data_IF_174614626546
#
_entry.id   IF_174614626546
#
_cell.length_a   1.000
_cell.length_b   1.000
_cell.length_c   1.000
_cell.angle_alpha   90.00
_cell.angle_beta   90.00
_cell.angle_gamma   90.00
#
_symmetry.space_group_name_H-M   'P 1'
#
loop_
_entity.id
_entity.type
_entity.pdbx_description
1 polymer ?
#
# COMPACT_ATOMS: atom_id res chain seq x y z
N UNK A 1 8.31 -22.38 10.90
CA UNK A 1 7.76 -21.68 9.51
C UNK A 1 8.90 -20.54 9.39
N UNK A 2 9.40 -20.69 8.08
CA UNK A 2 11.11 -20.16 8.16
C UNK A 2 10.83 -18.52 7.33
N UNK A 3 9.76 -19.05 6.07
CA UNK A 3 9.60 -17.60 5.70
C UNK A 3 8.26 -16.73 5.68
N UNK A 4 8.03 -15.67 5.61
CA UNK A 4 6.39 -14.68 5.50
C UNK A 4 5.62 -15.98 4.15
N UNK A 5 4.62 -16.25 5.03
CA UNK A 5 3.48 -16.52 4.36
C UNK A 5 2.32 -16.20 3.94
N UNK A 6 1.47 -15.50 3.01
CA UNK A 6 0.46 -15.02 2.48
C UNK A 6 -0.73 -16.29 1.93
N UNK A 7 -1.90 -16.31 2.59
CA UNK A 7 -2.87 -16.84 2.73
C UNK A 7 -4.27 -16.95 2.64
N UNK A 8 -4.49 -17.69 1.26
CA UNK A 8 -5.81 -16.93 0.60
C UNK A 8 -6.74 -18.38 0.54
N UNK A 9 -7.71 -18.42 1.82
CA UNK A 9 -7.93 -19.91 2.65
C UNK A 9 -9.80 -20.41 1.82
N UNK A 10 -9.43 -21.31 1.90
CA UNK A 10 -10.97 -22.26 1.27
C UNK A 10 -12.16 -21.72 2.24
N UNK A 11 -12.96 -21.22 1.73
CA UNK A 11 -14.25 -20.55 2.06
C UNK A 11 -14.45 -18.90 1.90
N UNK A 12 -13.11 -18.21 1.65
CA UNK A 12 -13.20 -17.00 1.26
C UNK A 12 -13.17 -16.71 -0.24
N UNK A 13 -12.98 -15.46 -0.96
CA UNK A 13 -12.63 -14.97 -2.17
C UNK A 13 -11.74 -14.87 -2.29
N UNK A 14 -11.12 -15.62 -3.52
CA UNK A 14 -9.92 -16.26 -3.99
C UNK A 14 -9.89 -14.78 -4.96
N UNK A 15 -8.78 -13.51 -4.44
CA UNK A 15 -8.40 -12.32 -5.18
C UNK A 15 -7.12 -12.09 -5.89
N UNK A 16 -6.99 -11.80 -7.08
CA UNK A 16 -5.13 -11.54 -7.42
C UNK A 16 -5.26 -10.10 -6.93
N UNK A 17 -5.38 -9.26 -6.09
CA UNK A 17 -5.31 -7.94 -6.02
C UNK A 17 -4.90 -8.27 -4.42
N UNK A 18 -5.08 -9.04 -3.29
CA UNK A 18 -4.75 -9.20 -1.74
C UNK A 18 -5.14 -10.92 -1.46
N UNK A 19 -4.02 -10.86 -0.42
CA UNK A 19 -4.58 -12.10 0.39
C UNK A 19 -5.37 -11.98 1.59
N UNK A 20 -5.16 -13.14 2.44
CA UNK A 20 -6.40 -12.59 3.72
C UNK A 20 -5.95 -12.74 5.23
N UNK A 21 -4.98 -13.64 5.20
CA UNK A 21 -3.89 -13.66 6.20
C UNK A 21 -2.33 -13.84 5.85
N UNK A 22 -1.49 -12.96 6.64
CA UNK A 22 -0.03 -13.65 6.87
C UNK A 22 0.40 -13.29 8.00
N UNK A 23 1.44 -14.74 7.96
CA UNK A 23 2.27 -15.16 8.70
C UNK A 23 3.20 -14.61 8.57
N UNK A 24 4.29 -13.68 9.54
CA UNK A 24 5.27 -13.02 9.68
C UNK A 24 6.45 -14.37 10.76
N UNK A 25 7.18 -14.66 10.31
CA UNK A 25 7.77 -15.65 11.33
C UNK A 25 8.77 -15.03 12.06
N UNK A 26 9.38 -15.83 13.26
CA UNK A 26 10.57 -14.87 14.91
C UNK A 26 11.60 -14.88 13.95
N UNK A 27 12.21 -15.17 12.85
CA UNK A 27 13.34 -14.62 12.76
C UNK A 27 12.89 -13.43 11.53
N UNK A 28 11.98 -12.72 11.48
CA UNK A 28 11.60 -11.72 10.20
C UNK A 28 11.80 -10.29 11.23
N UNK A 29 11.89 -9.01 10.48
CA UNK A 29 11.62 -8.01 11.07
C UNK A 29 10.87 -7.55 10.70
N UNK A 30 9.63 -6.91 11.21
CA UNK A 30 8.76 -6.38 10.81
C UNK A 30 8.58 -5.11 10.96
N UNK A 31 8.39 -4.02 10.01
CA UNK A 31 8.62 -2.66 9.38
C UNK A 31 7.23 -1.69 9.21
N UNK A 32 7.26 -0.70 9.85
CA UNK A 32 5.98 0.18 9.75
C UNK A 32 5.94 1.48 9.43
N UNK A 33 5.15 1.19 8.14
CA UNK A 33 5.57 2.39 7.27
C UNK A 33 4.37 3.40 7.36
N UNK A 34 4.51 4.69 8.01
CA UNK A 34 3.34 5.45 8.09
C UNK A 34 2.66 6.41 6.44
N UNK A 35 1.65 6.78 7.10
CA UNK A 35 0.61 7.54 5.74
C UNK A 35 1.38 8.34 4.60
N UNK A 36 1.56 7.57 3.28
CA UNK A 36 2.17 8.39 2.31
C UNK A 36 0.71 8.60 1.25
N UNK A 37 0.55 10.19 1.42
CA UNK A 37 0.08 10.87 -0.03
C UNK A 37 0.88 11.38 -0.93
N UNK A 38 0.27 11.89 -2.11
CA UNK A 38 0.56 12.54 -3.09
C UNK A 38 2.13 13.48 -2.59
N UNK A 39 2.32 14.02 -1.29
CA UNK A 39 3.45 15.11 -0.82
C UNK A 39 4.77 14.96 -1.47
N UNK A 40 5.46 15.65 -2.07
CA UNK A 40 6.78 15.86 -2.41
C UNK A 40 7.84 16.17 -1.23
N UNK A 41 8.80 15.78 -1.50
CA UNK A 41 10.03 16.67 -0.56
C UNK A 41 9.94 17.69 -0.13
N UNK A 42 10.01 18.66 -0.98
CA UNK A 42 9.60 20.11 -1.10
C UNK A 42 8.24 20.41 0.21
N UNK A 43 7.25 19.36 0.51
CA UNK A 43 6.11 19.44 1.01
C UNK A 43 5.13 20.19 0.13
N UNK A 44 4.85 19.67 -1.56
CA UNK A 44 3.94 20.11 -2.24
C UNK A 44 3.58 18.89 -2.39
N UNK A 45 1.69 19.23 -2.69
CA UNK A 45 0.75 18.32 -2.92
C UNK A 45 1.20 18.21 -4.46
N UNK A 46 1.61 17.22 -5.26
CA UNK A 46 1.65 16.82 -6.77
C UNK A 46 -0.02 16.09 -7.21
N UNK A 47 -0.31 16.34 -8.41
CA UNK A 47 -1.78 15.85 -8.56
C UNK A 47 -3.15 16.31 -8.20
N UNK A 48 -3.01 17.33 -7.88
CA UNK A 48 -4.37 18.41 -7.27
C UNK A 48 -5.58 17.88 -8.32
N UNK A 49 -6.80 17.28 -7.84
CA UNK A 49 -7.63 16.56 -8.92
C UNK A 49 -7.40 15.56 -9.32
N UNK A 50 -6.67 14.71 -9.58
CA UNK A 50 -6.14 13.92 -10.05
C UNK A 50 -5.54 12.50 -9.12
N UNK A 51 -6.56 11.89 -8.88
CA UNK A 51 -6.13 10.46 -7.89
C UNK A 51 -5.41 8.88 -8.82
N UNK A 52 -4.83 9.25 -10.02
CA UNK A 52 -4.30 8.40 -10.32
C UNK A 52 -2.69 9.11 -10.33
N UNK A 53 -2.49 10.52 -10.49
CA UNK A 53 -1.09 11.20 -10.45
C UNK A 53 -0.98 10.63 -9.12
N UNK A 54 -1.75 11.45 -7.81
CA UNK A 54 -1.50 10.82 -6.74
C UNK A 54 -1.65 9.57 -5.86
N UNK A 55 -1.89 8.51 -7.11
CA UNK A 55 -1.85 7.52 -6.33
C UNK A 55 0.01 6.67 -6.78
N UNK A 56 -0.09 7.01 -7.94
CA UNK A 56 1.15 6.58 -8.08
C UNK A 56 2.35 7.88 -7.40
N UNK A 57 2.48 8.71 -6.91
CA UNK A 57 3.33 9.70 -5.92
C UNK A 57 3.32 8.67 -4.20
N UNK A 58 1.84 8.84 -4.18
CA UNK A 58 1.84 8.03 -2.74
C UNK A 58 2.79 6.41 -2.50
N UNK A 59 2.70 5.55 -3.89
CA UNK A 59 3.19 4.24 -3.82
C UNK A 59 4.59 5.13 -4.26
N UNK A 60 5.38 5.86 -4.87
CA UNK A 60 6.33 5.83 -4.87
C UNK A 60 7.29 6.61 -3.62
N UNK A 61 6.62 7.55 -2.62
CA UNK A 61 6.84 7.97 -1.15
C UNK A 61 6.58 6.69 -0.46
N UNK A 62 6.08 5.64 -0.47
CA UNK A 62 6.24 4.35 0.25
C UNK A 62 7.41 3.36 -0.21
N UNK A 63 7.71 3.25 -1.62
CA UNK A 63 8.84 2.98 -1.95
C UNK A 63 10.29 3.48 -1.48
N UNK A 64 10.11 4.68 -1.54
CA UNK A 64 11.18 5.85 -0.82
C UNK A 64 11.36 4.79 0.47
N UNK A 65 10.00 5.30 1.62
CA UNK A 65 10.23 4.70 2.96
C UNK A 65 10.97 3.68 3.02
N UNK A 66 9.89 2.32 2.47
CA UNK A 66 10.41 1.04 2.60
C UNK A 66 11.72 0.91 2.44
N UNK A 67 13.04 1.37 1.42
CA UNK A 67 13.74 1.18 0.84
C UNK A 67 14.62 2.21 2.04
N UNK A 68 14.16 2.96 2.84
CA UNK A 68 14.98 3.58 4.06
C UNK A 68 15.17 2.20 4.91
N UNK A 69 14.64 1.19 5.22
CA UNK A 69 14.38 -0.08 5.98
C UNK A 69 15.06 -1.06 5.37
N UNK A 70 15.57 -0.86 4.41
CA UNK A 70 16.18 -2.07 3.21
C UNK A 70 14.66 -3.08 2.73
N UNK A 71 13.49 -2.54 2.71
CA UNK A 71 12.89 -3.40 2.04
C UNK A 71 12.07 -2.72 0.81
N UNK A 72 11.80 -3.24 0.30
CA UNK A 72 10.91 -3.29 -1.30
C UNK A 72 9.16 -3.31 -1.59
N UNK A 73 8.84 -3.55 -2.50
CA UNK A 73 6.79 -3.83 -2.68
C UNK A 73 6.98 -5.38 -2.17
N UNK A 74 7.91 -5.70 -2.65
CA UNK A 74 7.54 -7.52 -2.39
C UNK A 74 7.84 -8.03 -0.97
N UNK A 75 8.28 -7.18 -0.06
CA UNK A 75 8.07 -7.42 1.76
C UNK A 75 6.85 -6.72 2.10
N UNK A 76 6.21 -6.12 1.65
CA UNK A 76 4.66 -5.30 2.27
C UNK A 76 3.81 -6.59 2.10
N UNK A 77 3.52 -7.03 4.08
CA UNK A 77 2.68 -7.63 4.07
C UNK A 77 1.31 -7.25 4.33
N UNK A 78 0.81 -6.08 4.25
CA UNK A 78 -0.14 -5.13 4.55
C UNK A 78 -0.44 -3.99 4.11
N UNK A 79 -0.87 -3.55 2.90
CA UNK A 79 -1.64 -2.17 2.78
C UNK A 79 -2.70 -1.78 3.52
N UNK A 80 -2.99 -0.51 4.19
CA UNK A 80 -4.01 -0.06 4.51
C UNK A 80 -4.04 1.41 3.52
N UNK A 81 -4.99 1.45 2.79
CA UNK A 81 -5.71 2.90 1.74
C UNK A 81 -7.13 3.01 1.64
N UNK A 82 -6.91 4.74 1.93
CA UNK A 82 -7.54 5.42 2.51
C UNK A 82 -7.90 6.70 1.39
N UNK A 83 -9.54 6.55 0.66
CA UNK A 83 -9.38 7.19 -0.53
C UNK A 83 -10.23 8.05 0.02
N UNK A 84 -10.60 9.37 -0.78
CA UNK A 84 -11.86 10.06 -0.36
C UNK A 84 -12.72 10.00 -0.93
N UNK A 85 -14.07 10.56 -0.30
CA UNK A 85 -15.28 9.93 -0.96
C UNK A 85 -15.58 10.27 -2.50
N UNK A 86 -15.48 9.98 -3.56
CA UNK A 86 -15.86 10.33 -5.13
C UNK A 86 -14.88 10.47 -5.74
N UNK A 87 -13.66 9.81 -5.12
CA UNK A 87 -12.56 9.78 -5.88
C UNK A 87 -12.28 8.25 -6.65
N UNK A 88 -12.26 8.74 -7.94
CA UNK A 88 -12.14 7.13 -8.81
C UNK A 88 -10.94 5.84 -8.69
N UNK A 89 -11.40 5.08 -8.10
CA UNK A 89 -11.09 3.51 -7.45
C UNK A 89 -10.05 3.14 -8.50
N UNK A 90 -10.76 3.35 -9.83
CA UNK A 90 -10.37 2.46 -11.04
C UNK A 90 -9.10 3.23 -11.76
N UNK A 91 -9.16 4.72 -12.11
CA UNK A 91 -8.13 5.63 -11.86
C UNK A 91 -6.83 5.31 -11.23
N UNK A 92 -6.95 5.41 -9.76
CA UNK A 92 -6.03 5.33 -8.98
C UNK A 92 -5.49 3.87 -8.39
N UNK A 93 -6.14 2.90 -8.41
CA UNK A 93 -5.39 1.80 -8.64
C UNK A 93 -4.85 1.16 -9.80
N UNK A 94 -5.44 1.52 -10.82
CA UNK A 94 -4.90 1.66 -12.46
C UNK A 94 -3.80 1.45 -12.65
N UNK A 95 -3.32 3.34 -12.21
CA UNK A 95 -2.45 4.10 -11.98
C UNK A 95 -0.74 3.43 -11.21
N UNK A 96 -1.36 2.20 -10.30
CA UNK A 96 -0.16 1.33 -9.64
C UNK A 96 -0.28 -0.23 -9.58
N UNK A 97 -1.64 -0.66 -10.27
CA UNK A 97 -1.61 -2.03 -10.67
C UNK A 97 -0.50 -2.87 -10.72
N UNK A 98 0.74 -2.46 -11.69
CA UNK A 98 1.53 -2.92 -12.74
C UNK A 98 2.95 -3.27 -11.28
N UNK A 99 3.08 -2.13 -10.93
CA UNK A 99 3.86 -2.10 -9.56
C UNK A 99 3.46 -3.03 -8.61
N UNK A 100 1.92 -3.29 -8.37
CA UNK A 100 1.64 -4.05 -7.32
C UNK A 100 1.39 -5.77 -7.43
N UNK A 101 1.61 -6.08 -8.21
CA UNK A 101 1.44 -7.11 -9.18
C UNK A 101 2.24 -7.99 -8.46
N UNK A 102 1.80 -9.03 -7.77
CA UNK A 102 2.17 -10.38 -6.81
C UNK A 102 1.33 -11.55 -7.35
N UNK A 103 2.42 -12.82 -7.26
CA UNK A 103 1.47 -14.18 -7.53
C UNK A 103 1.29 -14.47 -5.90
N UNK A 104 1.70 -13.50 -4.95
CA UNK A 104 1.31 -13.78 -3.66
C UNK A 104 1.22 -12.15 -2.80
N UNK A 105 0.34 -11.48 -3.62
CA UNK A 105 -0.20 -10.49 -2.89
C UNK A 105 -0.38 -9.76 -1.42
N UNK A 106 -0.22 -8.62 -1.10
CA UNK A 106 -0.32 -8.47 0.56
C UNK A 106 -2.00 -8.56 0.98
N UNK A 107 -1.95 -8.58 2.62
CA UNK A 107 -3.20 -7.97 2.71
C UNK A 107 -3.85 -6.91 1.97
N UNK A 108 -5.00 -6.52 2.54
CA UNK A 108 -5.53 -4.57 1.85
C UNK A 108 -6.55 -4.89 3.05
N UNK A 109 -6.70 -3.53 3.40
CA UNK A 109 -7.70 -3.15 4.56
C UNK A 109 -8.22 -1.53 2.90
N UNK A 110 -8.87 -1.56 2.77
CA UNK A 110 -9.17 -0.25 1.55
C UNK A 110 -10.85 0.54 2.33
N UNK A 111 -10.70 2.00 2.42
CA UNK A 111 -11.83 2.81 3.17
C UNK A 111 -12.05 4.10 2.15
N UNK A 112 -13.50 4.42 1.84
CA UNK A 112 -13.50 6.10 1.97
C UNK A 112 -13.66 6.71 3.17
N UNK A 113 -12.79 7.68 2.59
CA UNK A 113 -13.16 9.12 3.98
C UNK A 113 -13.58 10.39 3.39
N UNK A 114 -14.08 11.02 4.56
CA UNK A 114 -14.55 12.33 4.05
C UNK A 114 -13.03 13.21 3.27
N UNK A 115 -12.62 12.93 4.32
CA UNK A 115 -11.37 13.68 3.82
C UNK A 115 -9.63 13.34 4.18
N UNK A 116 -8.54 13.67 4.05
CA UNK A 116 -7.12 13.53 4.59
C UNK A 116 -6.65 14.78 5.53
N UNK A 117 -5.82 14.18 5.71
CA UNK A 117 -4.73 15.46 6.47
C UNK A 117 -4.37 16.19 5.88
N UNK A 118 -3.83 15.65 4.66
CA UNK A 118 -3.50 16.80 3.96
C UNK A 118 -4.08 17.27 3.18
N UNK A 119 -4.56 18.81 2.62
CA UNK A 119 -5.39 19.30 1.66
C UNK A 119 -5.31 18.91 0.54
N UNK A 120 -6.63 18.53 -0.27
CA UNK A 120 -6.20 18.24 -1.71
C UNK A 120 -5.93 17.17 -2.03
N UNK A 121 -5.19 16.23 -1.11
CA UNK A 121 -4.73 14.93 -1.18
C UNK A 121 -6.12 14.26 -0.90
N UNK A 122 -6.15 12.79 -1.99
CA UNK A 122 -7.30 11.85 -2.29
C UNK A 122 -7.27 10.43 -1.98
N UNK A 123 -6.02 10.36 -1.88
CA UNK A 123 -5.38 8.62 -1.40
C UNK A 123 -4.50 9.14 -0.50
N UNK A 124 -4.23 8.11 0.81
CA UNK A 124 -3.48 8.20 1.31
C UNK A 124 -3.00 6.50 1.89
N UNK A 125 -1.91 5.85 1.42
CA UNK A 125 -1.78 4.67 1.83
C UNK A 125 -0.61 4.50 2.51
N UNK A 126 -0.81 2.96 3.45
CA UNK A 126 0.10 2.72 5.01
C UNK A 126 0.51 1.21 4.84
N UNK A 127 1.52 0.91 4.77
CA UNK A 127 2.38 0.05 5.02
C UNK A 127 2.78 -0.95 6.19
N UNK A 128 2.53 -2.10 6.60
CA UNK A 128 2.79 -3.22 7.10
C UNK A 128 4.21 -3.92 6.35
N UNK A 129 5.57 -3.89 6.32
CA UNK A 129 6.52 -5.12 5.28
C UNK A 129 7.03 -5.74 6.73
N UNK A 130 7.51 -6.86 6.46
CA UNK A 130 8.53 -7.71 6.93
C UNK A 130 9.80 -8.37 6.06
N UNK A 131 10.78 -8.41 6.61
CA UNK A 131 11.80 -8.77 5.68
C UNK A 131 12.96 -9.67 6.67
N UNK A 132 13.24 -11.43 6.32
CA UNK A 132 13.69 -12.14 7.05
C UNK A 132 15.37 -11.84 7.39
N UNK A 133 15.06 -12.38 8.32
CA UNK A 133 16.84 -12.47 8.43
C UNK A 133 18.06 -13.54 8.62
#
# INVERSE_FOLDING_TARGET
>A
MSSIQRIRPEGLVSSPAFSHVAIVPPNATTIYVGGQNSVDSGGSLIGEGDVGVQSARALANAKTALAAAGATLSDVVQWTVLFVDGADLAAGYGAIAADLAADEPPLVTAAFVSRLGVPGALVEISAVAAVER
#
